data_IF_480877152345
#
_entry.id   IF_480877152345
#
_cell.length_a   1.000
_cell.length_b   1.000
_cell.length_c   1.000
_cell.angle_alpha   90.00
_cell.angle_beta   90.00
_cell.angle_gamma   90.00
#
_symmetry.space_group_name_H-M   'P 1'
#
loop_
_entity.id
_entity.type
_entity.pdbx_description
1 polymer ?
#
# COMPACT_ATOMS: atom_id res chain seq x y z
N UNK A 1 -13.09 0.03 -13.81
CA UNK A 1 -12.22 -1.29 -14.14
C UNK A 1 -13.17 -2.09 -13.17
N UNK A 2 -13.54 -2.65 -14.04
CA UNK A 2 -14.11 -4.33 -13.16
C UNK A 2 -12.64 -5.26 -12.49
N UNK A 3 -12.66 -5.56 -11.21
CA UNK A 3 -11.49 -6.01 -10.84
C UNK A 3 -11.95 -6.89 -10.11
N UNK A 4 -13.12 -7.52 -9.93
CA UNK A 4 -13.65 -9.07 -9.95
C UNK A 4 -12.72 -10.10 -10.19
N UNK A 5 -12.20 -10.40 -11.44
CA UNK A 5 -11.26 -11.52 -12.26
C UNK A 5 -9.89 -11.12 -10.93
N UNK A 6 -9.27 -9.67 -10.64
CA UNK A 6 -8.72 -9.53 -9.92
C UNK A 6 -8.14 -10.32 -8.46
N UNK A 7 -9.19 -9.94 -8.47
CA UNK A 7 -9.88 -10.34 -6.95
C UNK A 7 -9.92 -11.74 -6.54
N UNK A 8 -10.36 -12.59 -7.46
CA UNK A 8 -10.57 -13.98 -7.46
C UNK A 8 -9.26 -14.63 -7.77
N UNK A 9 -8.39 -14.26 -8.50
CA UNK A 9 -6.92 -14.51 -9.03
C UNK A 9 -6.07 -14.17 -7.56
N UNK A 10 -6.45 -13.05 -6.94
CA UNK A 10 -5.80 -12.43 -5.89
C UNK A 10 -6.12 -13.95 -4.64
N UNK A 11 -7.37 -14.10 -4.71
CA UNK A 11 -7.94 -15.31 -3.27
C UNK A 11 -6.94 -16.63 -3.45
N UNK A 12 -6.84 -16.88 -5.26
CA UNK A 12 -6.31 -18.62 -5.60
C UNK A 12 -4.88 -18.36 -5.36
N UNK A 13 -4.15 -17.04 -5.69
CA UNK A 13 -2.64 -16.82 -5.20
C UNK A 13 -2.42 -17.31 -3.95
N UNK A 14 -3.48 -16.57 -3.20
CA UNK A 14 -3.14 -16.43 -1.29
C UNK A 14 -3.14 -17.76 -1.08
N UNK A 15 -4.27 -18.81 -1.56
CA UNK A 15 -4.29 -19.61 -0.73
C UNK A 15 -3.41 -21.10 -1.10
N UNK A 16 -2.67 -20.61 -2.59
CA UNK A 16 -1.57 -21.81 -2.77
C UNK A 16 -0.15 -21.08 -2.64
N UNK A 17 -0.21 -20.06 -2.42
CA UNK A 17 1.12 -19.43 -2.23
C UNK A 17 2.60 -19.84 -1.09
N UNK A 18 3.32 -20.27 -1.46
CA UNK A 18 4.27 -20.79 -0.54
C UNK A 18 5.42 -19.46 -0.31
N UNK A 19 6.17 -19.05 0.94
CA UNK A 19 6.86 -17.71 0.90
C UNK A 19 8.22 -19.03 0.36
N UNK A 20 9.19 -18.36 -0.46
CA UNK A 20 10.45 -18.48 -0.77
C UNK A 20 11.59 -17.97 -0.40
N UNK A 21 11.24 -16.60 0.20
CA UNK A 21 12.39 -15.73 0.65
C UNK A 21 11.90 -14.71 2.38
N UNK A 22 12.87 -15.09 3.28
CA UNK A 22 12.82 -14.71 4.62
C UNK A 22 12.74 -13.08 4.71
N UNK A 23 11.94 -12.53 5.22
CA UNK A 23 11.46 -11.23 6.06
C UNK A 23 10.91 -11.11 7.37
N UNK A 24 11.25 -12.39 7.91
CA UNK A 24 10.76 -12.32 8.63
C UNK A 24 11.48 -11.05 10.08
N UNK A 25 12.48 -10.60 9.80
CA UNK A 25 13.53 -9.11 10.33
C UNK A 25 12.09 -8.00 10.10
N UNK A 26 11.90 -8.11 8.73
CA UNK A 26 10.67 -6.71 8.47
C UNK A 26 9.85 -6.87 9.12
N UNK A 27 9.11 -8.26 9.14
CA UNK A 27 7.99 -8.43 9.79
C UNK A 27 7.83 -8.20 11.41
N UNK A 28 9.03 -8.77 12.08
CA UNK A 28 9.33 -8.48 13.79
C UNK A 28 8.98 -6.96 13.73
N UNK A 29 9.79 -5.53 12.88
CA UNK A 29 9.33 -4.62 12.99
C UNK A 29 8.20 -3.94 12.85
N UNK A 30 7.28 -4.42 12.16
CA UNK A 30 5.75 -4.26 12.02
C UNK A 30 5.55 -4.36 12.62
N UNK A 31 5.15 -5.79 13.40
CA UNK A 31 4.48 -6.62 14.81
C UNK A 31 4.81 -5.61 15.72
N UNK A 32 6.02 -4.72 16.22
CA UNK A 32 6.73 -4.40 17.40
C UNK A 32 6.11 -2.92 17.44
N UNK A 33 5.60 -2.44 15.98
CA UNK A 33 4.99 -1.01 16.08
C UNK A 33 3.44 -1.12 15.83
N UNK A 34 2.73 -2.38 16.41
CA UNK A 34 1.49 -2.37 15.88
C UNK A 34 0.30 -1.84 16.63
N UNK A 35 0.69 -0.79 17.95
CA UNK A 35 -0.03 -0.35 18.51
C UNK A 35 -0.61 1.34 17.54
N UNK A 36 0.89 1.90 17.53
CA UNK A 36 0.40 2.71 16.44
C UNK A 36 -0.66 2.60 15.08
N UNK A 37 0.09 1.49 14.82
CA UNK A 37 -1.12 1.24 13.32
C UNK A 37 -2.30 1.24 13.64
N UNK A 38 -2.51 0.80 14.99
CA UNK A 38 -4.00 0.08 15.61
C UNK A 38 -4.85 1.34 15.73
N UNK A 39 -3.81 2.80 16.41
CA UNK A 39 -4.32 4.14 16.59
C UNK A 39 -4.94 4.47 14.76
N UNK A 40 -4.22 4.25 14.12
CA UNK A 40 -4.76 4.74 12.82
C UNK A 40 -6.28 3.55 12.37
N UNK A 41 -5.83 2.46 12.29
CA UNK A 41 -7.34 1.72 12.30
C UNK A 41 -7.97 1.74 12.56
N UNK A 42 -8.34 2.48 13.90
CA UNK A 42 -9.23 2.89 15.19
C UNK A 42 -10.10 4.58 14.19
N UNK A 43 -9.28 4.96 13.27
CA UNK A 43 -9.85 5.81 12.73
C UNK A 43 -10.59 6.06 11.57
N UNK A 44 -9.57 4.98 10.82
CA UNK A 44 -9.89 4.79 9.26
C UNK A 44 -10.79 2.97 8.99
N UNK A 45 -10.90 2.50 9.89
CA UNK A 45 -11.65 1.05 9.39
C UNK A 45 -10.52 0.25 8.75
N UNK A 46 -9.33 0.69 8.36
CA UNK A 46 -8.53 -0.27 8.08
C UNK A 46 -7.31 -0.94 8.52
N UNK A 47 -7.73 -2.16 8.52
CA UNK A 47 -6.95 -3.15 9.25
C UNK A 47 -5.34 -2.56 9.50
N UNK A 48 -5.05 -2.83 10.61
CA UNK A 48 -3.53 -1.87 11.35
C UNK A 48 -2.32 -3.05 10.54
N UNK A 49 -2.56 -4.42 10.28
CA UNK A 49 -1.80 -5.14 9.15
C UNK A 49 -1.77 -4.36 7.94
N UNK A 50 -2.27 -3.86 7.50
CA UNK A 50 -2.91 -3.62 5.75
C UNK A 50 -1.79 -2.19 6.20
N UNK A 51 -2.23 -1.36 7.12
CA UNK A 51 -1.35 -0.19 7.10
C UNK A 51 0.10 -0.41 7.66
N UNK A 52 0.22 -1.72 8.47
CA UNK A 52 1.99 -1.97 8.43
C UNK A 52 2.48 -2.01 7.10
N UNK A 53 2.04 -2.95 6.04
CA UNK A 53 2.43 -3.67 5.05
C UNK A 53 2.56 -2.26 3.62
N UNK A 54 1.67 -1.80 3.77
CA UNK A 54 1.88 -0.25 2.88
C UNK A 54 2.71 0.74 3.33
N UNK A 55 3.22 1.16 5.07
CA UNK A 55 4.24 1.45 5.40
C UNK A 55 5.28 1.49 5.12
N UNK A 56 5.55 -0.23 4.88
CA UNK A 56 6.95 -1.15 4.48
C UNK A 56 7.09 -0.61 3.06
N UNK A 57 6.02 -0.63 2.20
CA UNK A 57 6.25 -0.74 0.85
C UNK A 57 6.02 1.02 0.29
N UNK A 58 5.37 1.53 0.72
CA UNK A 58 5.62 3.33 0.62
C UNK A 58 7.37 3.85 1.15
N UNK A 59 7.65 3.83 2.18
CA UNK A 59 8.21 4.57 2.80
C UNK A 59 9.45 3.28 3.69
N UNK A 60 9.87 2.53 3.63
CA UNK A 60 10.46 1.32 4.14
C UNK A 60 10.57 1.59 5.61
N UNK A 61 9.09 1.63 6.66
CA UNK A 61 9.03 1.78 7.68
C UNK A 61 9.31 3.16 7.98
N UNK A 62 9.77 4.56 7.43
CA UNK A 62 9.95 5.56 7.89
C UNK A 62 9.28 6.57 8.30
N UNK A 63 8.82 6.56 9.59
CA UNK A 63 8.04 7.05 10.41
C UNK A 63 7.71 8.80 10.34
N UNK A 64 8.84 9.12 9.53
CA UNK A 64 8.90 10.91 8.75
C UNK A 64 8.41 11.12 7.67
N UNK A 65 7.96 10.14 6.76
CA UNK A 65 6.62 10.15 5.69
C UNK A 65 5.64 9.68 5.19
N UNK A 66 5.12 10.73 4.48
CA UNK A 66 3.72 10.38 4.35
C UNK A 66 3.38 8.70 3.79
N UNK A 67 2.64 8.12 3.51
CA UNK A 67 1.72 6.70 3.05
C UNK A 67 1.24 6.80 1.58
N UNK A 68 1.28 8.09 1.42
CA UNK A 68 0.51 8.54 -0.24
C UNK A 68 2.03 9.10 -1.07
N UNK A 69 2.42 10.04 -0.52
CA UNK A 69 3.54 10.85 -1.46
C UNK A 69 4.66 9.92 -1.18
N UNK A 70 5.36 9.48 0.06
CA UNK A 70 6.37 9.26 -0.02
C UNK A 70 7.08 10.83 1.00
N UNK A 71 6.39 11.91 0.86
CA UNK A 71 7.05 13.15 1.09
C UNK A 71 7.04 13.36 2.54
N UNK A 72 7.81 13.89 3.26
CA UNK A 72 7.40 14.48 4.76
C UNK A 72 6.54 14.70 4.93
N UNK A 73 5.92 14.35 6.42
CA UNK A 73 4.14 15.26 6.63
C UNK A 73 4.20 15.84 7.30
N UNK A 74 5.36 16.94 7.84
CA UNK A 74 5.52 17.56 8.20
C UNK A 74 5.71 18.76 7.11
N UNK A 75 5.40 18.71 6.26
CA UNK A 75 5.67 20.01 4.89
C UNK A 75 4.52 19.61 4.03
N UNK A 76 4.43 20.08 3.35
CA UNK A 76 3.17 20.56 2.53
C UNK A 76 3.77 19.31 1.10
N UNK A 77 3.45 18.48 0.76
CA UNK A 77 3.43 17.66 -0.30
C UNK A 77 3.76 18.01 -1.70
N UNK A 78 4.73 17.60 -2.40
CA UNK A 78 5.22 18.27 -3.83
C UNK A 78 4.84 17.01 -4.31
N UNK A 79 4.63 15.99 -4.37
CA UNK A 79 4.79 14.62 -4.92
C UNK A 79 3.34 14.74 -5.12
N UNK A 80 2.91 13.86 -6.11
CA UNK A 80 1.03 13.81 -6.25
C UNK A 80 0.31 12.62 -5.16
N UNK A 81 -0.74 13.13 -4.22
CA UNK A 81 -1.22 13.88 -4.74
C UNK A 81 -0.66 15.28 -3.87
N UNK A 82 -0.48 16.25 -4.83
CA UNK A 82 0.49 17.41 -3.97
C UNK A 82 -0.52 18.12 -3.14
N UNK A 83 0.55 19.40 -2.40
CA UNK A 83 -0.57 20.50 -1.54
C UNK A 83 -1.47 19.32 0.01
N UNK A 84 -0.69 18.49 -0.01
CA UNK A 84 -1.19 18.10 1.54
C UNK A 84 -0.40 17.97 2.29
N UNK A 85 -1.11 18.37 3.74
CA UNK A 85 -0.49 18.62 4.71
C UNK A 85 0.14 20.36 4.73
N UNK A 86 1.28 20.92 5.50
CA UNK A 86 1.84 19.85 6.84
C UNK A 86 1.07 19.40 7.64
N UNK A 87 1.09 18.08 8.36
CA UNK A 87 0.19 17.36 9.43
C UNK A 87 1.14 17.40 10.60
N UNK A 88 0.62 17.59 11.76
CA UNK A 88 0.82 17.38 13.20
C UNK A 88 1.51 16.20 13.81
N UNK A 89 1.21 14.97 12.64
CA UNK A 89 1.83 13.69 13.13
C UNK A 89 1.83 12.76 12.07
N UNK A 90 2.65 11.96 12.05
CA UNK A 90 2.46 10.58 11.11
C UNK A 90 1.26 10.12 10.96
N UNK A 91 0.24 9.38 12.33
CA UNK A 91 -1.01 8.97 12.23
C UNK A 91 -2.13 10.16 11.26
N UNK A 92 -1.91 11.58 11.95
CA UNK A 92 -2.53 12.28 11.06
C UNK A 92 -2.51 12.42 9.43
N UNK A 93 -1.14 12.15 9.03
CA UNK A 93 -0.97 11.93 7.91
C UNK A 93 -1.21 10.71 7.15
N UNK A 94 -0.74 9.32 7.87
CA UNK A 94 -1.69 7.95 7.58
C UNK A 94 -3.19 7.98 7.77
N UNK A 95 -4.05 8.74 8.82
CA UNK A 95 -5.10 9.24 8.39
C UNK A 95 -5.66 9.98 6.73
N UNK A 96 -4.91 10.99 6.71
CA UNK A 96 -5.32 11.39 5.01
C UNK A 96 -4.94 10.60 4.13
N UNK A 97 -3.86 9.52 3.90
CA UNK A 97 -3.55 8.78 3.33
C UNK A 97 -4.24 7.54 2.59
N UNK A 98 -4.95 7.30 3.52
CA UNK A 98 -5.90 6.35 3.55
C UNK A 98 -7.42 6.49 3.63
N UNK A 99 -8.20 7.60 3.72
CA UNK A 99 -9.09 8.19 3.62
C UNK A 99 -9.32 9.45 1.82
N UNK A 100 -8.28 10.04 1.73
CA UNK A 100 -8.46 11.32 0.70
C UNK A 100 -7.38 10.84 -0.16
N UNK A 101 -6.57 10.10 -0.09
CA UNK A 101 -5.86 9.57 -1.41
C UNK A 101 -6.22 8.53 -2.04
N UNK A 102 -5.78 8.30 -3.29
CA UNK A 102 -6.11 6.97 -4.04
C UNK A 102 -5.20 5.56 -3.30
N UNK A 103 -5.67 4.83 -3.19
CA UNK A 103 -6.96 3.87 -3.81
C UNK A 103 -8.15 4.10 -2.89
N UNK A 104 -7.78 5.19 -1.79
CA UNK A 104 -8.68 5.56 -1.07
C UNK A 104 -9.31 4.09 0.03
N UNK A 105 -8.00 3.27 0.49
CA UNK A 105 -8.11 2.23 1.37
C UNK A 105 -9.21 2.66 2.36
N UNK A 106 -9.42 3.43 3.27
CA UNK A 106 -10.59 3.45 3.93
C UNK A 106 -12.33 3.05 3.58
N UNK A 107 -12.25 3.32 2.57
CA UNK A 107 -13.35 2.86 1.59
C UNK A 107 -13.68 1.96 1.00
N UNK A 108 -12.75 0.78 1.34
CA UNK A 108 -12.54 -0.97 1.16
C UNK A 108 -13.87 -1.52 2.09
N UNK A 109 -14.31 -2.39 1.74
CA UNK A 109 -15.47 -2.77 2.86
C UNK A 109 -15.06 -4.43 2.47
N UNK A 110 -14.31 -4.91 1.47
CA UNK A 110 -13.96 -6.45 1.57
C UNK A 110 -12.47 -6.87 1.90
N UNK A 111 -12.56 -6.93 3.26
CA UNK A 111 -10.97 -7.32 3.66
C UNK A 111 -10.90 -8.87 3.93
N UNK A 112 -11.47 -9.71 3.05
CA UNK A 112 -11.00 -10.69 2.47
C UNK A 112 -9.26 -10.86 1.96
N UNK A 113 -9.03 -12.13 1.55
CA UNK A 113 -7.12 -12.08 1.41
C UNK A 113 -7.56 -11.39 -0.34
N UNK A 114 -8.23 -11.74 -1.15
CA UNK A 114 -8.26 -11.23 -2.24
C UNK A 114 -8.93 -9.56 -2.11
N UNK A 115 -9.87 -9.49 -1.35
CA UNK A 115 -10.16 -7.77 -1.92
C UNK A 115 -9.34 -6.89 -1.24
N UNK A 116 -8.45 -7.77 -0.05
CA UNK A 116 -7.06 -6.78 0.74
C UNK A 116 -6.23 -6.78 -0.18
N UNK A 117 -5.84 -8.23 -0.99
CA UNK A 117 -4.41 -7.67 -2.36
C UNK A 117 -4.97 -7.15 -3.50
N UNK A 118 -6.02 -7.28 -3.85
CA UNK A 118 -6.50 -5.99 -4.85
C UNK A 118 -6.30 -4.70 -4.50
N UNK A 119 -7.16 -4.38 -3.15
CA UNK A 119 -6.82 -3.10 -2.68
C UNK A 119 -5.32 -2.71 -2.64
N UNK A 120 -4.10 -3.50 -2.07
CA UNK A 120 -2.83 -3.18 -1.90
C UNK A 120 -2.48 -3.40 -3.12
N UNK A 121 -2.64 -3.84 -4.62
CA UNK A 121 -2.19 -3.83 -5.83
C UNK A 121 -2.75 -2.47 -6.43
N UNK A 122 -3.56 -1.96 -5.76
CA UNK A 122 -4.28 -0.28 -6.15
C UNK A 122 -3.49 1.05 -5.91
N UNK A 123 -2.10 0.36 -4.81
CA UNK A 123 -1.24 1.42 -4.60
C UNK A 123 -0.52 1.46 -5.33
N UNK A 124 -0.05 0.16 -6.26
CA UNK A 124 1.49 -0.16 -7.53
C UNK A 124 0.38 0.28 -9.07
N UNK A 125 -0.81 0.95 -8.77
CA UNK A 125 -1.36 1.96 -10.29
C UNK A 125 -2.14 0.41 -10.92
N UNK A 126 -2.23 -0.48 -10.92
CA UNK A 126 -2.96 -1.92 -11.52
C UNK A 126 -2.07 -1.68 -12.84
N UNK A 127 -0.77 -1.95 -13.39
CA UNK A 127 0.38 -1.74 -14.32
C UNK A 127 0.17 -3.21 -14.89
N UNK A 128 0.62 -4.08 -13.51
CA UNK A 128 1.33 -5.36 -13.63
C UNK A 128 -0.90 -6.25 -13.74
N UNK A 129 -1.54 -5.86 -13.24
CA UNK A 129 -2.96 -6.66 -13.90
C UNK A 129 -3.35 -6.42 -15.25
N UNK A 130 -2.59 -5.55 -15.84
CA UNK A 130 -3.49 -4.98 -17.11
C UNK A 130 -2.25 -5.59 -18.06
N UNK A 131 -1.37 -5.98 -17.85
CA UNK A 131 -0.46 -7.04 -18.25
C UNK A 131 -0.56 -8.80 -18.19
N UNK A 132 -1.54 -8.68 -17.59
CA UNK A 132 -2.04 -10.26 -16.88
C UNK A 132 -1.21 -11.21 -16.09
N UNK A 133 0.04 -10.35 -15.79
CA UNK A 133 1.09 -11.00 -14.73
C UNK A 133 1.01 -10.30 -13.13
N UNK A 134 1.16 -11.73 -12.14
CA UNK A 134 1.35 -11.58 -11.04
C UNK A 134 2.29 -9.92 -10.37
N UNK A 135 1.68 -9.09 -9.80
CA UNK A 135 2.53 -7.71 -9.08
C UNK A 135 3.60 -8.02 -8.45
N UNK A 136 4.49 -7.57 -8.29
CA UNK A 136 5.50 -7.78 -7.36
C UNK A 136 5.44 -7.31 -6.19
N UNK A 137 4.69 -6.06 -6.45
CA UNK A 137 4.01 -5.35 -5.21
C UNK A 137 3.50 -6.24 -4.28
N UNK A 138 2.69 -7.31 -4.48
CA UNK A 138 2.21 -8.47 -3.48
C UNK A 138 2.47 -9.57 -3.87
N UNK A 139 3.48 -9.96 -4.67
CA UNK A 139 3.85 -11.38 -4.73
C UNK A 139 5.02 -11.28 -4.87
N UNK A 140 6.26 -10.94 -4.54
CA UNK A 140 7.68 -11.14 -4.34
C UNK A 140 7.71 -11.60 -2.80
N UNK A 141 8.94 -12.44 -3.43
CA UNK A 141 9.29 -13.53 -2.23
C UNK A 141 7.93 -14.08 -1.49
N UNK A 142 7.48 -15.04 -2.86
CA UNK A 142 6.50 -16.02 -2.96
C UNK A 142 6.61 -17.28 -4.27
N UNK A 143 6.42 -17.97 -4.21
CA UNK A 143 6.35 -18.83 -5.16
C UNK A 143 5.33 -18.32 -6.37
N UNK A 144 4.91 -17.37 -6.33
CA UNK A 144 3.73 -16.88 -6.98
C UNK A 144 4.06 -15.39 -8.05
N UNK A 145 5.44 -15.16 -7.74
CA UNK A 145 6.09 -14.02 -8.36
C UNK A 145 7.64 -14.56 -9.44
N UNK A 146 8.00 -14.80 -10.03
CA UNK A 146 8.98 -15.02 -10.58
C UNK A 146 10.36 -13.86 -11.04
N UNK A 147 9.85 -12.76 -11.87
CA UNK A 147 10.38 -11.65 -12.51
C UNK A 147 9.24 -10.91 -13.20
N UNK A 148 9.58 -10.04 -13.57
CA UNK A 148 9.19 -8.72 -14.69
C UNK A 148 8.70 -7.46 -13.22
N UNK A 149 9.43 -6.18 -13.86
CA UNK A 149 9.22 -5.30 -12.95
C UNK A 149 9.31 -3.99 -13.61
N UNK A 150 8.32 -3.04 -13.37
CA UNK A 150 8.73 -1.52 -13.98
C UNK A 150 10.01 -1.20 -13.30
N UNK A 151 11.15 -0.99 -14.05
CA UNK A 151 12.58 -0.47 -13.32
C UNK A 151 12.37 1.32 -13.55
N UNK A 152 11.79 1.77 -14.62
CA UNK A 152 11.13 3.12 -14.47
C UNK A 152 9.84 3.39 -15.24
N UNK A 153 9.43 4.66 -15.02
CA UNK A 153 7.65 5.12 -15.53
C UNK A 153 7.81 4.56 -16.66
N UNK A 154 7.04 3.55 -16.98
CA UNK A 154 6.33 2.88 -18.36
C UNK A 154 7.63 2.12 -19.37
N UNK A 155 8.81 1.82 -18.11
CA UNK A 155 9.30 0.58 -18.78
C UNK A 155 9.56 -0.55 -17.87
N UNK A 156 8.96 -1.25 -18.50
CA UNK A 156 8.94 -2.97 -18.17
C UNK A 156 10.05 -3.59 -18.80
N UNK A 157 10.86 -4.30 -17.57
CA UNK A 157 12.06 -5.13 -17.63
C UNK A 157 11.42 -6.87 -17.12
N UNK A 158 10.56 -7.37 -18.63
CA UNK A 158 10.38 -8.83 -18.32
C UNK A 158 11.51 -9.69 -17.19
N UNK A 159 12.91 -9.69 -16.92
CA UNK A 159 13.90 -10.47 -16.61
C UNK A 159 14.07 -9.67 -15.13
N UNK A 160 13.70 -8.57 -14.76
CA UNK A 160 14.54 -7.86 -13.27
C UNK A 160 13.48 -8.62 -12.15
N UNK A 161 14.17 -9.40 -11.13
CA UNK A 161 13.39 -9.75 -9.86
C UNK A 161 13.52 -8.35 -8.98
N UNK A 162 12.52 -8.63 -8.30
CA UNK A 162 11.87 -7.30 -7.33
C UNK A 162 12.68 -8.10 -5.62
N UNK A 163 13.49 -7.30 -5.03
CA UNK A 163 14.02 -7.95 -3.73
C UNK A 163 13.30 -7.02 -2.75
N UNK A 164 12.73 -6.24 -3.07
CA UNK A 164 11.61 -5.80 -2.14
C UNK A 164 10.30 -6.97 -1.74
N UNK A 165 10.03 -6.72 -0.43
CA UNK A 165 9.45 -7.86 0.42
C UNK A 165 7.86 -7.47 -0.36
N UNK A 166 7.07 -8.65 -1.07
CA UNK A 166 5.84 -8.28 -1.62
C UNK A 166 4.52 -8.22 -0.61
N UNK A 167 3.73 -7.43 -0.36
CA UNK A 167 2.73 -7.56 0.86
C UNK A 167 2.38 -8.85 1.31
N UNK A 168 1.80 -9.82 0.36
CA UNK A 168 1.29 -10.66 0.83
C UNK A 168 2.61 -11.58 1.71
N UNK A 169 3.81 -11.76 1.51
CA UNK A 169 5.35 -12.32 1.93
C UNK A 169 4.69 -12.04 3.56
N UNK A 170 5.14 -10.62 3.27
CA UNK A 170 4.97 -9.56 4.76
C UNK A 170 3.91 -10.20 5.43
N UNK A 171 2.75 -9.97 5.25
CA UNK A 171 1.40 -10.45 5.72
C UNK A 171 1.84 -11.85 6.58
N UNK A 172 2.00 -12.65 5.38
CA UNK A 172 2.30 -14.11 5.98
C UNK A 172 3.69 -14.16 7.09
N UNK A 173 4.76 -13.69 7.04
CA UNK A 173 5.68 -13.16 8.34
C UNK A 173 4.78 -12.81 8.98
N UNK A 174 4.33 -11.56 9.07
CA UNK A 174 3.48 -10.88 10.57
C UNK A 174 2.76 -12.15 11.20
N UNK A 175 1.87 -13.22 10.43
CA UNK A 175 0.84 -14.11 11.01
C UNK A 175 1.14 -14.94 11.99
N UNK A 176 2.67 -14.90 11.69
CA UNK A 176 3.45 -16.29 12.03
C UNK A 176 3.87 -15.66 13.76
N UNK A 177 4.33 -14.17 13.86
CA UNK A 177 4.52 -13.63 15.12
C UNK A 177 3.11 -12.71 15.83
N UNK A 178 2.07 -13.19 15.11
CA UNK A 178 0.78 -12.36 15.52
C UNK A 178 -0.33 -13.47 14.92
N UNK A 179 -0.38 -14.22 15.96
CA UNK A 179 -1.90 -14.77 15.00
C UNK A 179 -3.13 -14.59 15.24
N UNK A 180 -3.60 -13.28 15.48
CA UNK A 180 -4.76 -12.27 15.79
C UNK A 180 -4.63 -11.88 14.15
N UNK A 181 -4.09 -11.86 13.27
CA UNK A 181 -3.77 -11.32 12.22
C UNK A 181 -4.88 -12.55 11.16
N UNK A 182 -5.79 -11.78 10.51
CA UNK A 182 -6.84 -12.69 10.21
C UNK A 182 -7.48 -11.76 8.47
N UNK A 183 -8.05 -12.22 7.60
CA UNK A 183 -8.60 -11.77 6.77
C UNK A 183 -10.44 -11.96 7.03
N UNK A 184 -10.74 -10.92 7.30
CA UNK A 184 -12.43 -10.92 7.22
C UNK A 184 -12.53 -11.05 5.85
N UNK A 185 -13.93 -11.53 6.02
CA UNK A 185 -14.91 -11.32 5.36
C UNK A 185 -15.31 -9.54 5.32
N UNK A 186 -16.88 -8.87 5.14
CA UNK A 186 -17.26 -7.93 5.35
C UNK A 186 -17.33 -7.33 6.87
N UNK A 187 -16.38 -6.07 6.60
CA UNK A 187 -16.02 -5.14 8.26
C UNK A 187 -17.60 -4.22 8.31
N UNK A 188 -17.99 -4.03 9.19
CA UNK A 188 -18.71 -3.21 9.23
C UNK A 188 -17.94 -1.63 9.80
N UNK A 189 -17.80 -0.91 8.92
CA UNK A 189 -16.97 -0.17 9.51
C UNK A 189 -17.48 1.59 10.03
N UNK A 190 -17.04 1.73 11.44
CA UNK A 190 -17.91 2.91 11.90
C UNK A 190 -17.61 3.76 10.97
N UNK A 191 -18.43 4.95 11.02
CA UNK A 191 -18.97 6.27 10.06
C UNK A 191 -17.36 7.21 10.32
N UNK A 192 -16.65 6.85 8.79
CA UNK A 192 -15.45 8.23 9.26
C UNK A 192 -15.69 9.31 9.63
N UNK A 193 -15.54 10.06 10.47
CA UNK A 193 -15.30 11.83 11.01
C UNK A 193 -14.44 12.05 9.98
N UNK A 194 -14.98 12.31 8.69
CA UNK A 194 -13.82 13.45 7.63
C UNK A 194 -13.38 14.49 8.44
N UNK A 195 -11.95 14.71 8.62
CA UNK A 195 -11.45 15.55 9.41
C UNK A 195 -11.61 16.75 8.35
N UNK A 196 -11.91 18.02 8.92
CA UNK A 196 -12.00 19.12 7.48
C UNK A 196 -11.16 19.14 6.99
N UNK A 197 -11.74 19.54 5.25
CA UNK A 197 -10.57 19.53 4.39
C UNK A 197 -9.32 21.10 4.92
N UNK A 198 -8.50 20.96 4.94
CA UNK A 198 -8.11 22.38 4.50
C UNK A 198 -8.21 22.99 3.38
N UNK A 199 -8.46 24.29 3.68
CA UNK A 199 -8.82 25.13 2.26
C UNK A 199 -8.74 25.04 0.87
N UNK A 200 -9.26 24.58 0.16
CA UNK A 200 -8.78 24.56 -1.19
C UNK A 200 -8.30 25.90 -1.72
N UNK A 201 -6.63 25.53 -2.05
CA UNK A 201 -5.99 26.19 -2.71
C UNK A 201 -6.92 26.04 -4.21
N UNK A 202 -7.42 27.03 -5.35
CA UNK A 202 -8.15 26.53 -6.40
C UNK A 202 -6.92 26.85 -7.01
N UNK A 203 -6.25 25.46 -8.05
CA UNK A 203 -4.91 25.96 -9.10
C UNK A 203 -6.13 25.15 -10.23
N UNK A 204 -5.47 25.74 -11.21
CA UNK A 204 -6.16 25.27 -12.30
C UNK A 204 -5.91 23.90 -13.24
N UNK A 205 -6.29 23.17 -13.57
CA UNK A 205 -6.83 22.07 -14.33
C UNK A 205 -5.35 21.48 -15.12
N UNK A 206 -5.35 19.72 -15.06
CA UNK A 206 -4.90 19.24 -16.61
C UNK A 206 -3.85 18.54 -15.28
N UNK A 207 -3.93 17.24 -15.15
CA UNK A 207 -2.57 16.14 -14.82
C UNK A 207 -3.31 14.56 -15.13
N UNK A 208 -2.80 14.36 -16.22
CA UNK A 208 -2.93 12.98 -16.77
C UNK A 208 -2.93 12.29 -15.76
N UNK A 209 -3.42 10.62 -15.65
CA UNK A 209 -3.38 10.10 -15.20
C UNK A 209 -1.98 9.27 -14.92
N UNK A 210 -1.46 9.57 -15.65
CA UNK A 210 0.53 9.38 -15.90
C UNK A 210 1.55 9.93 -14.62
N UNK A 211 0.86 10.87 -14.34
CA UNK A 211 1.59 11.43 -12.81
C UNK A 211 1.74 11.02 -11.42
N UNK A 212 0.91 9.65 -11.54
CA UNK A 212 0.48 9.02 -10.27
C UNK A 212 1.54 7.85 -10.26
N UNK A 213 2.10 7.43 -11.16
CA UNK A 213 3.07 6.26 -11.34
C UNK A 213 4.88 6.87 -10.96
N UNK A 214 5.21 8.32 -11.56
CA UNK A 214 5.77 8.90 -11.17
C UNK A 214 6.72 8.65 -9.98
N UNK A 215 5.45 9.29 -9.00
CA UNK A 215 5.79 9.66 -7.31
C UNK A 215 6.50 8.61 -6.59
N UNK A 216 5.70 7.36 -6.64
CA UNK A 216 6.43 5.89 -6.21
C UNK A 216 7.61 5.81 -6.90
N UNK A 217 8.12 5.73 -7.61
CA UNK A 217 9.88 5.47 -8.51
C UNK A 217 10.66 6.52 -8.24
N UNK A 218 10.61 7.75 -8.05
CA UNK A 218 10.92 8.88 -7.58
C UNK A 218 12.07 8.40 -5.95
N UNK A 219 10.92 7.57 -5.13
CA UNK A 219 11.56 7.37 -3.75
C UNK A 219 12.32 6.39 -3.37
N UNK A 220 12.46 5.29 -4.66
CA UNK A 220 13.20 3.81 -4.52
C UNK A 220 14.63 4.17 -5.09
N UNK A 221 15.16 5.00 -6.33
CA UNK A 221 15.87 4.90 -6.81
C UNK A 221 16.83 6.76 -6.17
N UNK A 222 16.22 7.25 -5.12
CA UNK A 222 17.30 8.11 -4.44
C UNK A 222 18.08 7.90 -3.46
N UNK A 223 18.33 6.45 -3.51
CA UNK A 223 19.48 5.32 -2.78
C UNK A 223 20.50 4.92 -3.22
N UNK A 224 21.42 5.88 -3.55
CA UNK A 224 22.83 5.35 -3.80
C UNK A 224 23.43 6.22 -2.17
#
# INVERSE_FOLDING_TARGET
MDLTPLKAANAKRWANAKVTRNFSGIAKSLVASKARYQAVEAKTGVPWFVIAVIHERESSQNWGRSLAQGDPWNKVSVHVPAGRGPFNSWEAAAIDALVNCGPYAARNKDWSAGGTLTLLEGYNGLGYYRRGIPSPYIWSGTDQYRAGKYVADGVFDPNHVDNQPGCATLIRAMMVLDPTISFTGLRIVPPVTTPAAPPSVTNPSKGSIGAFIASIFAAIFKRK
#
